data_IF_618803369925
#
_entry.id   IF_618803369925
#
_cell.length_a   1.000
_cell.length_b   1.000
_cell.length_c   1.000
_cell.angle_alpha   90.00
_cell.angle_beta   90.00
_cell.angle_gamma   90.00
#
_symmetry.space_group_name_H-M   'P 1'
#
loop_
_entity.id
_entity.type
_entity.pdbx_description
1 polymer ?
#
# COMPACT_ATOMS: atom_id res chain seq x y z
N UNK A 1 8.63 6.86 -40.51
CA UNK A 1 8.92 5.17 -40.09
C UNK A 1 10.65 5.94 -39.61
N UNK A 2 10.58 5.15 -38.73
CA UNK A 2 12.28 5.22 -37.80
C UNK A 2 13.08 3.94 -37.97
N UNK A 3 13.76 3.88 -38.86
CA UNK A 3 15.10 2.31 -38.78
C UNK A 3 15.41 2.39 -37.48
N UNK A 4 14.57 2.41 -36.35
CA UNK A 4 15.71 1.79 -34.99
C UNK A 4 15.89 0.42 -35.28
N UNK A 5 14.65 -0.09 -35.88
CA UNK A 5 14.62 -1.59 -35.67
C UNK A 5 13.58 -2.64 -36.53
N UNK A 6 13.93 -3.78 -36.66
CA UNK A 6 12.55 -4.67 -37.59
C UNK A 6 12.23 -5.73 -36.75
N UNK A 7 10.53 -6.35 -37.17
CA UNK A 7 10.67 -7.45 -36.66
C UNK A 7 11.31 -8.25 -37.82
N UNK A 8 12.24 -9.56 -37.06
CA UNK A 8 12.52 -10.94 -37.78
C UNK A 8 11.59 -11.41 -38.36
N UNK A 9 10.73 -11.55 -39.09
CA UNK A 9 9.32 -12.04 -39.32
C UNK A 9 9.70 -13.83 -38.95
N UNK A 10 11.05 -14.33 -39.34
CA UNK A 10 10.75 -15.70 -39.02
C UNK A 10 11.41 -16.61 -37.71
N UNK A 11 11.81 -15.51 -36.67
CA UNK A 11 11.97 -15.47 -35.43
C UNK A 11 10.80 -15.26 -34.51
N UNK A 12 9.93 -15.97 -34.68
CA UNK A 12 8.16 -15.58 -34.19
C UNK A 12 8.65 -16.53 -32.67
N UNK A 13 7.32 -16.66 -31.70
CA UNK A 13 6.75 -17.57 -30.52
C UNK A 13 5.34 -16.86 -30.58
N UNK A 14 4.44 -17.62 -29.86
CA UNK A 14 3.25 -17.95 -29.21
C UNK A 14 3.38 -17.01 -27.34
N UNK A 15 2.43 -16.21 -27.59
CA UNK A 15 2.55 -15.90 -25.86
C UNK A 15 1.28 -15.42 -25.41
N UNK A 16 0.47 -15.97 -24.65
CA UNK A 16 -1.46 -15.65 -24.72
C UNK A 16 -2.10 -15.31 -26.04
N UNK A 17 -1.61 -16.47 -26.66
CA UNK A 17 -2.59 -16.79 -27.83
C UNK A 17 -2.26 -15.34 -29.14
N UNK A 18 -1.13 -15.06 -29.08
CA UNK A 18 -0.62 -13.86 -29.57
C UNK A 18 0.91 -14.10 -30.52
N UNK A 19 0.94 -14.04 -31.76
CA UNK A 19 2.24 -14.31 -32.49
C UNK A 19 3.52 -13.41 -32.12
N UNK A 20 4.42 -13.10 -31.25
CA UNK A 20 5.19 -12.47 -31.26
C UNK A 20 6.99 -12.48 -31.83
N UNK A 21 7.09 -11.13 -32.06
CA UNK A 21 8.30 -11.36 -33.53
C UNK A 21 9.53 -10.79 -32.24
N UNK A 22 10.77 -11.60 -32.61
CA UNK A 22 12.18 -11.20 -32.42
C UNK A 22 12.65 -9.63 -32.89
N UNK A 23 13.34 -8.49 -32.20
CA UNK A 23 13.26 -7.09 -32.36
C UNK A 23 14.73 -7.39 -32.91
N UNK A 24 15.21 -6.78 -33.77
CA UNK A 24 16.50 -6.37 -34.48
C UNK A 24 17.03 -4.82 -34.49
N UNK A 25 18.24 -4.41 -34.14
CA UNK A 25 18.32 -3.59 -34.25
C UNK A 25 18.88 -3.19 -35.56
N UNK A 26 18.67 -1.92 -35.77
CA UNK A 26 18.97 -1.10 -37.43
C UNK A 26 20.30 0.10 -37.36
N UNK A 27 20.52 0.20 -36.25
CA UNK A 27 21.83 1.05 -36.10
C UNK A 27 22.32 1.00 -34.57
N UNK A 28 23.22 1.70 -34.61
CA UNK A 28 23.43 1.32 -32.80
C UNK A 28 23.25 3.00 -31.79
N UNK A 29 23.09 2.34 -30.28
CA UNK A 29 22.47 3.50 -29.28
C UNK A 29 22.83 2.76 -27.83
N UNK A 30 23.22 3.15 -27.24
CA UNK A 30 23.23 3.30 -26.47
C UNK A 30 23.92 2.27 -25.75
N UNK A 31 24.00 0.72 -25.49
CA UNK A 31 24.93 -0.03 -25.25
C UNK A 31 24.49 -0.93 -26.45
N UNK A 32 23.41 -1.18 -27.10
CA UNK A 32 23.04 -1.63 -28.24
C UNK A 32 23.74 -1.73 -29.67
N UNK A 33 24.18 -2.66 -30.22
CA UNK A 33 24.41 -2.05 -31.81
C UNK A 33 23.63 -2.85 -32.70
N UNK A 34 24.34 -2.25 -33.76
CA UNK A 34 23.36 -2.58 -34.74
C UNK A 34 23.47 -4.16 -35.74
N UNK A 35 22.01 -4.93 -35.46
CA UNK A 35 22.43 -6.49 -35.76
C UNK A 35 21.83 -7.01 -34.57
N UNK A 36 22.01 -6.91 -33.20
CA UNK A 36 21.88 -6.90 -31.63
C UNK A 36 20.29 -7.35 -31.84
N UNK A 37 20.04 -8.39 -31.50
CA UNK A 37 18.46 -9.28 -31.42
C UNK A 37 18.11 -8.83 -29.79
N UNK A 38 17.05 -7.76 -29.86
CA UNK A 38 15.94 -7.66 -28.53
C UNK A 38 15.16 -8.56 -28.26
N UNK A 39 13.74 -8.19 -27.34
CA UNK A 39 12.98 -8.99 -27.00
C UNK A 39 11.85 -9.12 -28.04
N UNK A 40 10.78 -9.84 -27.29
CA UNK A 40 9.88 -10.34 -28.51
C UNK A 40 8.71 -9.14 -28.28
N UNK A 41 8.06 -7.98 -29.60
CA UNK A 41 6.55 -7.69 -29.75
C UNK A 41 5.90 -8.49 -30.91
N UNK A 42 4.96 -7.75 -30.46
CA UNK A 42 3.60 -8.27 -31.52
C UNK A 42 3.55 -7.38 -32.36
N UNK A 43 3.75 -5.92 -32.69
CA UNK A 43 3.59 -5.34 -33.83
C UNK A 43 4.83 -3.97 -33.37
N UNK A 44 5.47 -3.35 -34.31
CA UNK A 44 6.18 -2.15 -34.25
C UNK A 44 5.84 -1.10 -33.15
N UNK A 45 4.23 -1.11 -32.70
CA UNK A 45 3.52 -0.03 -32.19
C UNK A 45 4.05 -0.20 -30.79
N UNK A 46 3.98 -1.62 -30.03
CA UNK A 46 4.56 -1.82 -28.53
C UNK A 46 6.15 -0.89 -28.27
N UNK A 47 6.86 -1.38 -29.40
CA UNK A 47 8.22 -0.13 -28.93
C UNK A 47 7.81 1.12 -29.46
N UNK A 48 7.92 2.28 -29.47
CA UNK A 48 7.87 3.67 -29.74
C UNK A 48 8.82 4.50 -29.33
N UNK A 49 8.77 5.11 -30.75
CA UNK A 49 9.86 6.24 -30.46
C UNK A 49 8.81 7.85 -29.91
N UNK A 50 9.27 8.69 -29.04
CA UNK A 50 8.54 9.96 -29.41
C UNK A 50 9.61 11.06 -28.89
N UNK A 51 8.78 12.10 -28.40
CA UNK A 51 9.61 13.12 -27.85
C UNK A 51 10.55 13.16 -26.98
N UNK A 52 10.47 11.90 -25.79
CA UNK A 52 10.65 11.65 -25.21
C UNK A 52 12.19 11.22 -24.54
N UNK A 53 12.17 10.56 -26.07
CA UNK A 53 13.37 9.67 -25.69
C UNK A 53 13.58 8.72 -27.12
N UNK A 54 14.58 8.47 -27.72
CA UNK A 54 14.93 7.35 -28.55
C UNK A 54 15.43 5.89 -28.59
N UNK A 55 16.30 5.77 -26.65
CA UNK A 55 16.69 4.99 -26.35
C UNK A 55 15.82 3.92 -25.87
N UNK A 56 14.61 3.57 -26.08
CA UNK A 56 14.06 2.64 -25.14
C UNK A 56 14.33 0.97 -26.47
N UNK A 57 14.17 0.19 -25.17
CA UNK A 57 14.58 -1.16 -25.54
C UNK A 57 14.33 -2.08 -24.47
N UNK A 58 14.20 -3.70 -26.02
CA UNK A 58 13.39 -4.82 -24.46
C UNK A 58 14.61 -5.80 -25.16
N UNK A 59 15.35 -6.41 -24.55
CA UNK A 59 16.23 -7.26 -24.04
C UNK A 59 15.81 -8.53 -23.77
N UNK A 60 16.61 -9.50 -24.29
CA UNK A 60 16.04 -11.11 -23.83
C UNK A 60 15.32 -11.74 -23.70
N UNK A 61 14.18 -12.40 -22.72
CA UNK A 61 13.54 -12.87 -23.00
C UNK A 61 12.12 -11.97 -23.09
N UNK A 62 11.94 -10.76 -22.69
CA UNK A 62 11.39 -9.84 -22.17
C UNK A 62 10.03 -9.89 -23.83
N UNK A 63 8.74 -9.46 -23.25
CA UNK A 63 7.96 -9.97 -24.08
C UNK A 63 6.91 -8.38 -24.16
N UNK A 64 6.47 -7.36 -25.33
CA UNK A 64 5.62 -7.00 -24.68
C UNK A 64 4.50 -7.03 -25.92
N UNK A 65 3.30 -6.83 -25.88
CA UNK A 65 2.21 -7.28 -26.62
C UNK A 65 1.11 -6.68 -26.44
N UNK A 66 -0.16 -6.80 -27.35
CA UNK A 66 -1.42 -5.97 -27.51
C UNK A 66 -0.76 -4.55 -26.87
N UNK A 67 -1.74 -3.94 -26.81
CA UNK A 67 -1.43 -2.30 -26.63
C UNK A 67 -0.70 -1.52 -25.66
N UNK A 68 0.24 -2.61 -25.17
CA UNK A 68 1.36 -2.05 -24.48
C UNK A 68 2.88 -1.27 -24.96
N UNK A 69 2.90 -0.09 -24.38
CA UNK A 69 3.56 0.17 -25.28
C UNK A 69 5.13 1.02 -24.04
N UNK A 70 6.39 0.28 -24.80
CA UNK A 70 7.65 1.09 -24.14
C UNK A 70 7.89 2.18 -25.33
N UNK A 71 8.50 2.68 -24.60
CA UNK A 71 8.89 4.80 -24.90
C UNK A 71 9.80 5.05 -24.19
N UNK A 72 10.36 6.47 -24.48
CA UNK A 72 11.39 7.38 -24.06
C UNK A 72 12.52 6.48 -23.84
N UNK A 73 13.15 6.49 -22.48
CA UNK A 73 14.38 5.40 -21.89
C UNK A 73 14.42 4.06 -21.65
N UNK A 74 13.09 3.52 -21.19
CA UNK A 74 13.02 2.72 -20.57
C UNK A 74 13.26 1.35 -21.32
N UNK A 75 13.75 0.63 -20.25
CA UNK A 75 14.39 -0.65 -20.73
C UNK A 75 13.49 -1.92 -19.99
N UNK A 76 13.34 -2.86 -20.81
CA UNK A 76 12.78 -4.30 -20.04
C UNK A 76 13.51 -5.51 -20.89
N UNK A 77 13.87 -6.13 -19.71
CA UNK A 77 14.81 -6.66 -19.74
C UNK A 77 14.33 -8.34 -19.45
N UNK A 78 15.56 -9.44 -18.95
CA UNK A 78 15.10 -10.88 -18.35
C UNK A 78 13.92 -11.45 -19.25
N UNK A 79 12.44 -11.99 -18.29
CA UNK A 79 11.37 -12.55 -18.83
C UNK A 79 10.18 -11.71 -18.41
N UNK A 80 10.16 -10.36 -18.14
CA UNK A 80 9.58 -9.29 -17.86
C UNK A 80 8.17 -9.34 -19.28
N UNK A 81 6.74 -9.37 -18.52
CA UNK A 81 5.96 -9.48 -19.50
C UNK A 81 5.07 -8.38 -19.51
N UNK A 82 4.44 -7.69 -20.43
CA UNK A 82 4.03 -6.65 -20.59
C UNK A 82 2.75 -6.61 -21.75
N UNK A 83 1.29 -6.69 -20.79
CA UNK A 83 0.53 -6.11 -22.13
C UNK A 83 -1.08 -5.44 -21.59
N UNK A 84 -1.89 -4.90 -22.52
CA UNK A 84 -2.86 -5.07 -22.77
C UNK A 84 -3.78 -5.08 -23.62
N UNK A 85 -4.72 -6.05 -23.35
CA UNK A 85 -5.31 -7.22 -24.76
C UNK A 85 -6.65 -6.14 -24.71
N UNK A 86 -7.60 -5.60 -23.90
CA UNK A 86 -8.79 -5.70 -23.69
C UNK A 86 -9.43 -3.65 -24.84
N UNK A 87 -10.45 -3.24 -25.05
CA UNK A 87 -10.68 -2.15 -25.98
C UNK A 87 -10.27 -0.97 -25.08
N UNK A 88 -10.69 -0.92 -23.38
CA UNK A 88 -10.40 0.44 -23.07
C UNK A 88 -9.19 0.08 -21.97
N UNK A 89 -8.25 -0.99 -21.88
CA UNK A 89 -7.51 -0.84 -21.14
C UNK A 89 -5.57 -0.14 -21.70
N UNK A 90 -4.48 -0.20 -21.10
CA UNK A 90 -3.57 0.68 -21.66
C UNK A 90 -2.45 0.34 -20.48
N UNK A 91 -0.97 -0.10 -20.99
CA UNK A 91 0.31 -0.52 -20.24
C UNK A 91 0.93 0.53 -21.52
N UNK A 92 1.17 1.61 -20.35
CA UNK A 92 2.40 2.50 -20.78
C UNK A 92 3.80 2.85 -19.95
N UNK A 93 5.17 2.43 -20.34
CA UNK A 93 6.02 2.03 -19.63
C UNK A 93 7.14 3.34 -20.67
N UNK A 94 7.72 4.10 -19.82
CA UNK A 94 8.04 5.22 -19.97
C UNK A 94 9.68 6.07 -19.56
N UNK A 95 9.86 7.22 -19.43
CA UNK A 95 11.26 8.16 -18.85
C UNK A 95 12.42 7.01 -18.51
N UNK A 96 12.73 6.93 -17.92
CA UNK A 96 14.47 5.72 -17.60
C UNK A 96 13.65 4.87 -16.64
N UNK A 97 11.99 4.06 -17.00
CA UNK A 97 11.96 2.95 -15.95
C UNK A 97 12.44 1.80 -16.27
N UNK A 98 13.02 0.66 -15.31
CA UNK A 98 13.55 -0.50 -16.05
C UNK A 98 12.85 -1.35 -15.41
N UNK A 99 12.41 -2.78 -16.23
CA UNK A 99 11.81 -3.80 -15.73
C UNK A 99 12.54 -4.99 -16.05
N UNK A 100 12.55 -5.98 -15.01
CA UNK A 100 13.08 -6.93 -15.48
C UNK A 100 12.46 -7.92 -14.65
N UNK A 101 13.68 -9.22 -14.25
CA UNK A 101 13.23 -10.42 -13.55
C UNK A 101 11.62 -11.13 -14.69
N UNK A 102 10.79 -12.06 -13.57
CA UNK A 102 9.47 -12.23 -13.99
C UNK A 102 8.73 -11.36 -13.54
N UNK A 103 8.77 -10.01 -13.72
CA UNK A 103 7.60 -9.19 -13.63
C UNK A 103 6.77 -9.23 -14.61
N UNK A 104 5.32 -9.10 -13.85
CA UNK A 104 4.02 -9.28 -14.67
C UNK A 104 3.45 -8.21 -15.07
N UNK A 105 3.33 -7.10 -16.18
CA UNK A 105 2.32 -5.80 -15.84
C UNK A 105 1.56 -6.25 -17.23
N UNK A 106 -0.10 -6.26 -16.62
CA UNK A 106 -0.67 -6.63 -17.38
C UNK A 106 -2.26 -6.27 -17.14
N UNK A 107 -2.62 -4.89 -18.02
CA UNK A 107 -3.49 -3.80 -17.46
C UNK A 107 -4.98 -4.55 -17.63
N UNK A 108 -5.25 -5.97 -17.55
CA UNK A 108 -6.80 -6.55 -17.16
C UNK A 108 -7.84 -6.23 -18.19
N UNK A 109 -9.01 -5.73 -17.66
CA UNK A 109 -10.15 -5.53 -18.43
C UNK A 109 -10.22 -4.11 -18.31
N UNK A 110 -9.93 -3.03 -16.85
CA UNK A 110 -10.37 -1.69 -17.01
C UNK A 110 -9.52 -1.48 -16.07
N UNK A 111 -7.94 -1.96 -16.28
CA UNK A 111 -7.10 -1.22 -15.39
C UNK A 111 -5.81 -0.63 -17.04
N UNK A 112 -5.32 0.61 -15.86
CA UNK A 112 -4.73 1.63 -16.59
C UNK A 112 -3.36 1.33 -15.92
N UNK A 113 -2.22 0.94 -16.22
CA UNK A 113 -1.00 1.11 -15.85
C UNK A 113 0.11 2.24 -16.48
N UNK A 114 0.68 3.24 -15.79
CA UNK A 114 1.42 4.40 -16.16
C UNK A 114 2.57 3.78 -15.14
N UNK A 115 4.29 3.57 -16.13
CA UNK A 115 5.14 3.51 -15.62
C UNK A 115 6.35 4.22 -15.74
N UNK A 116 6.50 5.31 -15.04
CA UNK A 116 7.70 6.26 -15.65
C UNK A 116 8.65 6.66 -14.85
N UNK A 117 9.40 7.87 -14.99
CA UNK A 117 10.39 8.25 -13.86
C UNK A 117 11.45 7.10 -14.01
N UNK A 118 12.07 7.00 -13.01
CA UNK A 118 13.69 6.30 -12.90
C UNK A 118 12.72 4.69 -12.30
N UNK A 119 11.51 4.70 -12.35
CA UNK A 119 10.97 3.68 -11.74
C UNK A 119 11.43 2.20 -11.79
N UNK A 120 11.34 1.40 -10.94
CA UNK A 120 12.03 0.16 -10.72
C UNK A 120 10.98 -1.13 -10.56
N UNK A 121 10.46 -1.67 -11.82
CA UNK A 121 9.92 -2.95 -11.00
C UNK A 121 10.52 -4.74 -11.44
N UNK A 122 10.80 -5.27 -10.34
CA UNK A 122 11.48 -5.82 -10.43
C UNK A 122 11.14 -7.63 -9.66
N UNK A 123 11.55 -8.59 -9.92
CA UNK A 123 11.36 -9.68 -8.99
C UNK A 123 9.70 -10.57 -10.06
N UNK A 124 9.23 -10.93 -9.24
CA UNK A 124 7.83 -11.53 -9.66
C UNK A 124 6.61 -10.52 -9.08
N UNK A 125 6.92 -9.46 -9.54
CA UNK A 125 6.11 -8.28 -9.19
C UNK A 125 5.01 -8.28 -10.31
N UNK A 126 3.47 -8.24 -9.61
CA UNK A 126 2.44 -7.99 -10.94
C UNK A 126 1.81 -6.22 -10.97
N UNK A 127 1.42 -6.03 -11.73
CA UNK A 127 0.79 -4.58 -11.78
C UNK A 127 -0.42 -5.08 -12.94
N UNK A 128 -1.31 -4.86 -12.87
CA UNK A 128 -2.70 -4.73 -13.47
C UNK A 128 -3.20 -3.42 -13.24
N UNK A 129 -3.25 -2.51 -12.61
CA UNK A 129 -3.55 -0.81 -12.69
C UNK A 129 -2.52 -0.08 -11.43
N UNK A 130 -2.80 1.47 -12.06
CA UNK A 130 -1.84 2.22 -11.12
C UNK A 130 -0.79 3.19 -11.68
N UNK A 131 -0.61 4.08 -11.59
CA UNK A 131 0.75 5.22 -11.64
C UNK A 131 2.61 5.05 -10.91
N UNK A 132 2.92 4.16 -11.46
CA UNK A 132 4.60 4.43 -11.00
C UNK A 132 5.91 5.41 -11.32
N UNK A 133 5.80 6.29 -10.69
CA UNK A 133 7.35 6.82 -11.06
C UNK A 133 7.97 7.27 -10.21
N UNK A 134 8.98 8.21 -10.62
CA UNK A 134 10.17 8.76 -10.00
C UNK A 134 11.00 7.67 -9.48
N UNK A 135 11.77 7.59 -8.01
CA UNK A 135 12.66 6.84 -7.86
C UNK A 135 11.50 5.20 -7.54
N UNK A 136 10.61 5.46 -7.39
CA UNK A 136 9.54 4.07 -6.84
C UNK A 136 9.76 2.78 -7.05
N UNK A 137 10.16 1.79 -6.35
CA UNK A 137 10.37 0.13 -6.67
C UNK A 137 9.52 -0.70 -6.22
N UNK A 138 9.13 -1.62 -7.11
CA UNK A 138 8.20 -2.50 -6.83
C UNK A 138 8.93 -3.92 -7.19
N UNK A 139 9.02 -4.98 -6.27
CA UNK A 139 9.81 -6.49 -6.38
C UNK A 139 9.12 -7.04 -5.34
N UNK A 140 9.95 -8.60 -5.24
CA UNK A 140 9.60 -9.59 -4.61
C UNK A 140 8.48 -10.27 -5.30
N UNK A 141 7.48 -10.40 -4.82
CA UNK A 141 5.53 -10.50 -5.10
C UNK A 141 4.86 -9.64 -5.04
N UNK A 142 5.17 -8.48 -4.75
CA UNK A 142 4.22 -7.45 -4.37
C UNK A 142 3.30 -7.38 -5.79
N UNK A 143 2.08 -7.09 -5.56
CA UNK A 143 1.28 -7.26 -6.40
C UNK A 143 0.56 -5.64 -6.06
N UNK A 144 0.15 -5.19 -7.38
CA UNK A 144 -0.59 -3.68 -7.42
C UNK A 144 -1.26 -3.47 -8.16
N UNK A 145 -2.82 -3.08 -7.86
CA UNK A 145 -4.11 -3.04 -8.87
C UNK A 145 -5.11 -1.79 -8.61
N UNK A 146 -4.14 -0.89 -8.10
CA UNK A 146 -4.57 0.83 -8.15
C UNK A 146 -3.43 1.67 -7.65
N UNK A 147 -3.72 2.86 -7.12
CA UNK A 147 -3.00 4.04 -6.80
C UNK A 147 -2.19 4.13 -7.33
N UNK A 148 -1.22 5.36 -6.74
CA UNK A 148 -0.06 5.88 -7.20
C UNK A 148 1.50 5.52 -6.25
N UNK A 149 1.92 5.38 -6.55
CA UNK A 149 3.28 4.70 -6.72
C UNK A 149 4.06 5.80 -6.56
N UNK A 150 4.91 6.75 -5.84
CA UNK A 150 5.95 7.83 -6.15
C UNK A 150 7.24 7.80 -5.37
N UNK A 151 7.88 9.13 -5.44
CA UNK A 151 9.09 8.92 -4.70
C UNK A 151 10.07 7.95 -4.78
N UNK A 152 10.49 7.53 -3.46
CA UNK A 152 11.50 6.88 -3.16
C UNK A 152 11.07 5.42 -2.98
N UNK A 153 8.97 5.74 -2.83
CA UNK A 153 8.84 4.76 -1.92
C UNK A 153 9.23 2.95 -2.76
N UNK A 154 9.06 1.94 -1.70
CA UNK A 154 9.34 0.69 -1.67
C UNK A 154 8.12 0.05 -1.61
N UNK A 155 7.98 -1.03 -2.51
CA UNK A 155 6.55 -1.96 -2.30
C UNK A 155 7.22 -3.23 -2.62
N UNK A 156 7.42 -4.42 -1.66
CA UNK A 156 7.99 -5.55 -1.47
C UNK A 156 7.61 -6.38 -0.75
N UNK A 157 8.13 -7.79 -0.59
CA UNK A 157 7.50 -9.11 -0.12
C UNK A 157 6.46 -9.49 -0.82
N UNK A 158 5.14 -9.66 -0.30
CA UNK A 158 3.98 -9.89 -1.19
C UNK A 158 2.85 -8.87 -0.80
N UNK A 159 3.21 -7.59 -0.47
CA UNK A 159 2.42 -6.73 -0.03
C UNK A 159 1.34 -6.57 -1.41
N UNK A 160 0.29 -6.05 -0.70
CA UNK A 160 -1.16 -5.56 -2.23
C UNK A 160 -1.74 -4.07 -1.78
N UNK A 161 -1.35 -3.94 -2.68
CA UNK A 161 -1.85 -2.50 -3.23
C UNK A 161 -3.08 -2.66 -3.98
N UNK A 162 -3.74 -2.02 -3.59
CA UNK A 162 -5.48 -1.91 -4.21
C UNK A 162 -5.79 -0.15 -4.81
N UNK A 163 -5.12 0.59 -3.89
CA UNK A 163 -5.58 2.32 -4.29
C UNK A 163 -4.36 2.65 -2.95
N UNK A 164 -4.78 4.05 -3.67
CA UNK A 164 -4.14 4.82 -2.73
C UNK A 164 -3.21 5.96 -3.03
N UNK A 165 -2.42 6.96 -2.62
CA UNK A 165 -1.56 7.57 -2.88
C UNK A 165 0.09 7.27 -1.93
N UNK A 166 1.32 6.74 -2.18
CA UNK A 166 2.25 6.13 -1.02
C UNK A 166 3.43 6.95 -2.04
N UNK A 167 3.96 7.75 -1.11
CA UNK A 167 5.16 8.08 -1.58
C UNK A 167 6.20 8.50 -0.19
N UNK A 168 6.98 9.37 -0.62
CA UNK A 168 8.17 9.71 0.56
C UNK A 168 9.43 8.72 -0.23
N UNK A 169 9.61 7.48 1.14
CA UNK A 169 10.81 6.39 1.36
C UNK A 169 9.85 5.66 2.02
N UNK A 170 8.53 5.80 2.16
CA UNK A 170 7.61 4.78 2.49
C UNK A 170 8.32 3.29 2.25
N UNK A 171 8.00 2.43 2.83
CA UNK A 171 8.50 1.14 2.74
C UNK A 171 6.88 0.12 3.13
N UNK A 172 7.00 -0.54 2.29
CA UNK A 172 4.92 -1.13 2.35
C UNK A 172 5.66 -2.84 2.28
N UNK A 173 6.04 -3.95 2.98
CA UNK A 173 6.45 -5.13 2.85
C UNK A 173 5.60 -6.33 3.37
N UNK A 174 6.07 -7.69 3.62
CA UNK A 174 4.95 -8.32 4.09
C UNK A 174 4.02 -9.21 3.43
N UNK A 175 3.10 -9.31 3.94
CA UNK A 175 1.88 -9.32 3.57
C UNK A 175 0.54 -8.10 3.62
N UNK A 176 0.87 -7.37 3.75
CA UNK A 176 0.53 -5.94 3.95
C UNK A 176 -0.60 -5.84 2.86
N UNK A 177 -1.67 -5.24 3.34
CA UNK A 177 -3.28 -5.19 2.14
C UNK A 177 -3.15 -3.66 2.69
N UNK A 178 -3.15 -2.71 1.69
CA UNK A 178 -3.40 -1.26 1.23
C UNK A 178 -4.55 -0.93 0.41
N UNK A 179 -5.93 -0.20 0.77
CA UNK A 179 -7.17 0.09 0.02
C UNK A 179 -7.22 1.39 0.45
N UNK A 180 -6.44 2.48 0.49
CA UNK A 180 -7.01 3.97 0.70
C UNK A 180 -7.75 4.53 -0.05
N UNK A 181 -9.06 4.84 0.46
CA UNK A 181 -10.26 5.58 -0.55
C UNK A 181 -9.77 7.15 -0.95
N UNK A 182 -10.72 7.85 -1.23
CA UNK A 182 -10.97 8.27 -1.06
C UNK A 182 -12.37 9.29 -1.13
N UNK A 183 -12.78 10.66 -0.40
CA UNK A 183 -13.84 11.04 -0.34
C UNK A 183 -14.19 12.61 -1.41
N UNK A 184 -15.13 12.57 -1.33
CA UNK A 184 -16.06 13.58 -2.45
C UNK A 184 -15.31 15.03 -2.26
N UNK A 185 -14.87 15.33 -1.15
CA UNK A 185 -14.42 16.50 -1.00
C UNK A 185 -12.68 16.79 -1.06
N UNK A 186 -12.40 16.06 -1.88
CA UNK A 186 -11.17 15.47 -2.05
C UNK A 186 -10.16 15.37 -1.14
N UNK A 187 -10.31 14.67 0.15
CA UNK A 187 -9.32 14.16 1.22
C UNK A 187 -9.20 12.78 0.63
N UNK A 188 -7.98 11.98 0.73
CA UNK A 188 -7.55 11.10 -0.13
C UNK A 188 -7.03 10.25 1.07
N UNK A 189 -6.68 9.24 1.39
CA UNK A 189 -5.96 8.59 2.23
C UNK A 189 -4.00 8.50 1.49
N UNK A 190 -3.49 8.43 2.75
CA UNK A 190 -1.96 8.73 2.04
C UNK A 190 -0.93 8.04 3.00
N UNK A 191 0.08 7.73 2.37
CA UNK A 191 1.32 6.73 3.13
C UNK A 191 2.08 7.75 2.67
N UNK A 192 3.38 8.32 3.37
CA UNK A 192 4.57 8.95 3.13
C UNK A 192 5.38 9.18 4.19
N UNK A 193 7.01 9.95 4.18
CA UNK A 193 7.52 10.13 4.41
C UNK A 193 8.64 8.86 5.43
N UNK A 194 8.77 8.30 5.88
CA UNK A 194 9.97 7.08 5.89
C UNK A 194 8.66 6.01 6.58
N UNK A 195 7.55 5.86 6.56
CA UNK A 195 6.47 4.93 6.96
C UNK A 195 6.84 3.78 6.92
N UNK A 196 6.62 2.87 7.64
CA UNK A 196 7.32 1.30 7.28
C UNK A 196 6.04 0.12 7.79
N UNK A 197 5.60 -0.43 6.79
CA UNK A 197 3.80 -0.92 6.86
C UNK A 197 4.35 -2.53 6.48
N UNK A 198 4.12 -3.46 7.35
CA UNK A 198 4.57 -4.58 7.06
C UNK A 198 3.80 -6.11 7.79
N UNK A 199 4.66 -7.15 8.08
CA UNK A 199 3.45 -8.43 8.42
C UNK A 199 2.34 -8.42 7.73
N UNK A 200 1.22 -8.63 8.55
CA UNK A 200 0.03 -8.66 8.27
C UNK A 200 -0.96 -7.36 7.76
N UNK A 201 -0.10 -6.08 8.05
CA UNK A 201 -0.92 -5.69 8.26
C UNK A 201 -1.77 -5.04 7.38
N UNK A 202 -3.47 -4.58 7.47
CA UNK A 202 -4.12 -4.00 6.95
C UNK A 202 -4.70 -2.53 6.71
N UNK A 203 -4.61 -1.56 6.07
CA UNK A 203 -4.79 -0.60 6.09
C UNK A 203 -5.89 0.22 4.74
N UNK A 204 -7.09 0.33 5.36
CA UNK A 204 -8.13 0.31 3.92
C UNK A 204 -9.09 2.33 4.35
N UNK A 205 -9.49 2.52 3.71
CA UNK A 205 -10.16 3.98 3.91
C UNK A 205 -9.05 5.10 3.74
N UNK A 206 -10.06 6.18 4.48
CA UNK A 206 -9.47 7.77 4.38
C UNK A 206 -8.63 7.61 5.43
N UNK A 207 -7.07 6.51 5.50
CA UNK A 207 -6.31 6.29 6.38
C UNK A 207 -4.98 7.30 5.86
N UNK A 208 -4.64 8.50 6.75
CA UNK A 208 -3.13 8.74 6.55
C UNK A 208 -2.02 8.52 7.49
N UNK A 209 -0.57 7.97 6.86
CA UNK A 209 0.47 7.54 7.29
C UNK A 209 1.57 8.22 7.28
N UNK A 210 2.15 9.32 7.72
CA UNK A 210 3.35 9.82 8.03
C UNK A 210 4.49 9.69 8.58
N UNK A 211 5.54 10.41 7.94
CA UNK A 211 6.72 10.41 8.80
C UNK A 211 7.35 9.44 9.16
N UNK A 212 7.79 8.65 10.48
CA UNK A 212 8.88 7.93 11.17
C UNK A 212 7.60 6.82 11.41
N UNK A 213 6.20 6.53 11.21
CA UNK A 213 5.40 5.56 11.98
C UNK A 213 5.84 3.70 10.99
N UNK A 214 5.26 3.07 11.95
CA UNK A 214 5.57 1.82 12.23
C UNK A 214 4.41 1.14 12.47
N UNK A 215 3.67 0.34 11.22
CA UNK A 215 2.76 -0.73 11.59
C UNK A 215 3.02 -1.88 11.21
N UNK A 216 2.43 -2.47 11.72
CA UNK A 216 2.89 -4.31 11.80
C UNK A 216 2.42 -4.89 12.30
N UNK A 217 2.68 -6.56 12.89
CA UNK A 217 2.10 -7.56 13.12
C UNK A 217 0.72 -7.76 12.25
N UNK A 218 -0.69 -7.95 12.54
CA UNK A 218 -1.78 -8.50 12.44
C UNK A 218 -2.66 -7.26 12.84
N UNK A 219 -1.41 -5.73 12.92
CA UNK A 219 -2.76 -4.31 13.13
C UNK A 219 -3.86 -3.88 11.88
N UNK A 220 -5.16 -3.55 12.21
CA UNK A 220 -5.86 -3.12 11.53
C UNK A 220 -6.20 -1.26 11.24
N UNK A 221 -5.57 -0.67 10.08
CA UNK A 221 -6.12 0.81 10.63
C UNK A 221 -7.63 1.05 9.45
N UNK A 222 -8.37 1.79 10.07
CA UNK A 222 -9.46 1.84 8.82
C UNK A 222 -10.16 2.92 9.34
N UNK A 223 -10.76 3.14 8.42
CA UNK A 223 -11.96 4.86 8.39
C UNK A 223 -10.93 5.84 7.85
N UNK A 224 -11.05 6.86 8.78
CA UNK A 224 -10.89 8.49 9.27
C UNK A 224 -9.56 8.71 10.09
N UNK A 225 -8.51 7.27 10.22
CA UNK A 225 -7.57 7.68 10.75
C UNK A 225 -6.59 8.32 10.61
N UNK A 226 -5.45 9.00 10.96
CA UNK A 226 -4.39 10.10 11.10
C UNK A 226 -3.15 8.87 12.52
N UNK A 227 -2.11 8.74 11.87
CA UNK A 227 -1.48 8.26 12.31
C UNK A 227 0.08 8.81 11.58
N UNK A 228 0.64 9.27 12.61
CA UNK A 228 2.00 9.92 12.32
C UNK A 228 3.05 10.20 13.14
N UNK A 229 4.48 10.84 12.85
CA UNK A 229 5.49 11.11 14.22
C UNK A 229 6.27 9.35 13.98
N UNK A 230 6.44 8.97 15.20
CA UNK A 230 7.19 7.66 15.88
C UNK A 230 6.51 6.80 15.98
N UNK A 231 5.34 6.69 16.09
CA UNK A 231 4.17 5.85 16.41
C UNK A 231 4.78 4.32 15.73
N UNK A 232 4.25 3.38 16.72
CA UNK A 232 4.55 2.11 16.80
C UNK A 232 3.00 1.32 16.82
N UNK A 233 2.79 0.28 16.01
CA UNK A 233 1.32 -0.11 16.04
C UNK A 233 1.74 -1.69 15.52
N UNK A 234 1.13 -2.66 16.75
CA UNK A 234 1.62 -4.02 16.54
C UNK A 234 1.06 -4.81 17.31
N UNK A 235 0.51 -5.76 16.84
CA UNK A 235 0.04 -7.08 17.57
C UNK A 235 -1.06 -7.46 16.81
N UNK A 236 -2.41 -7.27 17.44
CA UNK A 236 -3.58 -7.63 16.97
C UNK A 236 -4.31 -6.41 16.94
N UNK A 237 -3.61 -4.65 17.09
CA UNK A 237 -4.44 -3.63 17.06
C UNK A 237 -5.61 -3.41 15.99
N UNK A 238 -6.63 -2.75 16.77
CA UNK A 238 -7.56 -2.20 15.76
C UNK A 238 -7.84 -0.62 15.68
N UNK A 239 -7.57 -0.11 15.19
CA UNK A 239 -7.90 1.55 15.14
C UNK A 239 -8.41 2.24 14.25
N UNK A 240 -9.58 2.85 14.75
CA UNK A 240 -10.63 3.59 13.49
C UNK A 240 -11.40 4.34 14.01
N UNK A 241 -11.88 5.21 12.94
CA UNK A 241 -13.09 6.02 13.20
C UNK A 241 -12.29 7.54 12.90
N UNK A 242 -11.99 8.73 13.43
CA UNK A 242 -11.43 9.75 13.35
C UNK A 242 -10.05 10.15 14.42
N UNK A 243 -9.50 8.72 14.49
CA UNK A 243 -8.25 8.38 15.51
C UNK A 243 -7.09 9.03 15.27
N UNK A 244 -6.84 10.02 15.94
CA UNK A 244 -5.52 10.38 15.50
C UNK A 244 -3.96 10.49 16.93
N UNK A 245 -3.01 9.95 16.31
CA UNK A 245 -1.80 8.77 16.83
C UNK A 245 -1.11 9.54 16.90
N UNK A 246 -0.25 10.73 17.49
CA UNK A 246 0.98 11.38 17.39
C UNK A 246 1.76 10.73 18.12
N UNK A 247 3.65 11.54 18.08
CA UNK A 247 4.35 11.54 18.61
C UNK A 247 5.34 10.13 18.66
N UNK A 248 5.14 9.50 20.18
CA UNK A 248 5.60 8.25 20.44
C UNK A 248 4.96 7.30 20.87
N UNK A 249 3.26 7.70 20.24
CA UNK A 249 2.65 6.56 20.21
C UNK A 249 2.99 5.07 20.15
N UNK A 250 3.01 4.23 21.34
CA UNK A 250 3.08 2.84 20.80
C UNK A 250 1.57 1.83 21.47
N UNK A 251 0.96 1.70 20.11
CA UNK A 251 0.05 0.32 20.68
C UNK A 251 0.02 -1.01 20.14
N UNK A 252 0.00 -1.74 21.55
CA UNK A 252 0.09 -3.62 21.30
C UNK A 252 -0.97 -4.27 21.29
N UNK A 253 -0.69 -5.61 20.83
CA UNK A 253 -1.65 -6.67 21.67
C UNK A 253 -3.38 -6.23 20.79
N UNK A 254 -4.01 -6.78 21.63
CA UNK A 254 -5.42 -6.61 21.11
C UNK A 254 -6.06 -5.24 21.64
N UNK A 255 -5.24 -4.15 21.17
CA UNK A 255 -6.34 -2.82 21.83
C UNK A 255 -6.98 -2.44 20.76
N UNK A 256 -7.94 -1.97 21.11
CA UNK A 256 -9.15 -0.81 20.44
C UNK A 256 -9.04 0.27 20.60
N UNK A 257 -8.65 1.40 19.34
CA UNK A 257 -9.00 2.76 19.60
C UNK A 257 -9.79 2.96 18.76
N UNK A 258 -10.79 4.22 19.15
CA UNK A 258 -11.55 4.40 17.69
C UNK A 258 -12.14 6.01 18.36
N UNK A 259 -12.93 6.70 17.02
CA UNK A 259 -13.90 7.26 17.16
C UNK A 259 -12.60 8.71 17.44
N UNK A 260 -12.76 10.29 18.06
CA UNK A 260 -12.22 11.16 18.14
C UNK A 260 -10.63 10.95 19.03
N UNK A 261 -10.73 9.75 19.07
CA UNK A 261 -9.29 9.22 20.03
C UNK A 261 -8.04 10.28 19.65
N UNK A 262 -7.28 11.35 20.98
CA UNK A 262 -5.72 11.47 20.44
C UNK A 262 -4.98 11.25 21.30
N UNK A 263 -4.04 9.93 20.78
CA UNK A 263 -3.23 9.46 21.52
C UNK A 263 -2.19 10.02 20.89
N UNK A 264 -0.88 10.39 22.30
CA UNK A 264 0.44 10.91 21.89
C UNK A 264 1.29 10.24 22.84
N UNK A 265 0.95 9.54 23.94
CA UNK A 265 1.77 8.61 24.80
C UNK A 265 1.15 7.85 25.20
N UNK A 266 2.10 6.76 25.64
CA UNK A 266 1.67 5.43 26.00
C UNK A 266 0.50 5.46 27.81
N UNK A 267 0.61 6.94 28.25
CA UNK A 267 -0.23 6.89 29.10
C UNK A 267 -1.67 7.89 28.67
N UNK A 268 -1.84 7.88 27.60
CA UNK A 268 -2.90 8.43 26.92
C UNK A 268 -3.99 7.60 26.71
N UNK A 269 -3.76 6.19 26.88
CA UNK A 269 -4.70 4.96 26.83
C UNK A 269 -3.94 4.03 28.23
N UNK A 270 -5.28 2.78 28.43
CA UNK A 270 -4.99 1.97 29.43
C UNK A 270 -5.78 0.91 28.94
N UNK A 271 -5.16 -0.33 28.75
CA UNK A 271 -5.90 -1.58 28.44
C UNK A 271 -5.50 -2.56 29.19
N UNK A 272 -6.60 -3.57 29.73
CA UNK A 272 -6.58 -5.16 30.69
C UNK A 272 -7.03 -5.93 30.16
N UNK A 273 -6.77 -7.24 30.06
CA UNK A 273 -7.05 -8.52 29.56
C UNK A 273 -7.73 -9.16 30.88
N UNK A 274 -8.94 -10.12 30.47
CA UNK A 274 -9.42 -10.99 31.88
C UNK A 274 -9.90 -10.53 32.53
N UNK A 275 -10.74 -9.07 31.94
CA UNK A 275 -12.02 -8.51 33.25
C UNK A 275 -13.18 -8.98 33.07
N UNK A 276 -13.89 -9.38 33.51
CA UNK A 276 -15.38 -9.85 33.86
C UNK A 276 -15.28 -11.28 33.08
N UNK A 277 -16.76 -11.38 32.98
CA UNK A 277 -16.85 -12.78 31.78
C UNK A 277 -16.00 -12.91 30.21
N UNK A 278 -16.42 -11.48 30.17
CA UNK A 278 -15.84 -11.76 28.80
C UNK A 278 -13.88 -12.13 28.35
N UNK A 279 -13.68 -12.76 27.17
CA UNK A 279 -12.75 -13.03 26.81
C UNK A 279 -12.59 -11.88 25.93
N UNK A 280 -12.54 -10.74 26.08
CA UNK A 280 -12.31 -9.41 25.40
C UNK A 280 -11.35 -8.46 26.11
N UNK A 281 -10.53 -7.98 25.43
CA UNK A 281 -9.65 -6.36 26.19
C UNK A 281 -11.02 -5.57 26.40
N UNK A 282 -10.84 -4.67 27.80
CA UNK A 282 -11.14 -3.90 27.50
C UNK A 282 -10.32 -2.65 27.90
N UNK A 283 -10.21 -1.46 26.48
CA UNK A 283 -9.60 -0.60 26.47
C UNK A 283 -10.15 0.65 26.56
N UNK A 284 -9.64 1.64 27.61
CA UNK A 284 -10.06 3.01 27.82
C UNK A 284 -8.64 4.07 27.24
N UNK A 285 -9.35 5.18 27.01
CA UNK A 285 -8.43 5.92 26.12
C UNK A 285 -9.32 7.54 25.94
N UNK A 286 -8.55 8.22 25.79
CA UNK A 286 -8.78 9.79 25.69
C UNK A 286 -9.18 9.87 24.04
N UNK A 287 -10.09 10.99 24.43
CA UNK A 287 -10.47 11.68 22.97
C UNK A 287 -10.07 12.93 23.06
N UNK A 288 -10.06 13.86 21.98
CA UNK A 288 -10.08 15.02 21.47
C UNK A 288 -10.44 16.12 22.87
N UNK A 289 -11.56 15.70 23.17
CA UNK A 289 -12.44 16.72 24.25
C UNK A 289 -12.55 16.09 25.65
N UNK A 290 -10.96 15.43 25.99
CA UNK A 290 -10.70 15.37 27.26
C UNK A 290 -11.81 14.48 27.83
N UNK A 291 -12.93 13.86 27.22
CA UNK A 291 -13.85 12.74 27.85
C UNK A 291 -13.21 11.34 27.25
N UNK A 292 -13.27 10.43 28.39
CA UNK A 292 -12.80 8.43 28.30
C UNK A 292 -13.99 8.09 27.83
N UNK A 293 -13.38 7.55 26.49
CA UNK A 293 -13.97 6.14 26.17
C UNK A 293 -13.48 4.69 26.53
N UNK A 294 -14.33 4.15 26.49
CA UNK A 294 -14.01 2.31 27.07
C UNK A 294 -14.21 2.13 26.04
N UNK A 295 -13.94 1.07 25.10
CA UNK A 295 -14.01 -0.07 24.30
C UNK A 295 -13.79 -1.37 25.21
N UNK A 296 -15.10 -2.25 24.72
CA UNK A 296 -14.91 -3.10 25.47
C UNK A 296 -16.15 -4.32 24.63
N UNK A 297 -15.43 -5.48 24.16
CA UNK A 297 -16.26 -6.00 23.14
C UNK A 297 -17.14 -5.47 22.23
N UNK A 298 -18.64 -5.91 21.99
CA UNK A 298 -19.34 -4.49 20.98
C UNK A 298 -19.44 -3.21 21.51
N UNK A 299 -18.87 -2.92 23.35
CA UNK A 299 -19.27 -1.41 23.34
C UNK A 299 -18.38 -0.34 23.32
N UNK A 300 -18.51 0.84 22.89
CA UNK A 300 -18.07 2.04 22.64
C UNK A 300 -18.66 2.97 22.96
N UNK A 301 -18.39 2.99 24.64
CA UNK A 301 -19.40 4.20 25.31
C UNK A 301 -18.14 5.07 26.59
N UNK A 302 -18.92 6.24 26.50
CA UNK A 302 -17.83 7.16 27.55
C UNK A 302 -18.04 6.27 28.86
N UNK A 303 -16.58 6.88 29.45
CA UNK A 303 -16.59 5.90 31.11
C UNK A 303 -17.72 6.08 32.13
N UNK A 304 -18.20 7.13 31.96
CA UNK A 304 -19.73 7.12 32.47
C UNK A 304 -20.79 6.36 32.24
N UNK A 305 -21.07 6.50 30.51
CA UNK A 305 -22.02 5.56 30.79
C UNK A 305 -22.04 3.87 30.87
N UNK A 306 -20.48 3.75 30.62
CA UNK A 306 -20.10 2.26 30.72
C UNK A 306 -20.30 1.85 32.34
N UNK A 307 -20.40 3.30 33.34
CA UNK A 307 -20.03 2.91 35.02
C UNK A 307 -21.92 2.52 34.79
N UNK A 308 -22.86 3.06 34.63
CA UNK A 308 -24.17 3.21 34.58
C UNK A 308 -24.56 1.77 33.84
N UNK A 309 -24.29 1.45 32.66
CA UNK A 309 -24.80 -0.10 32.48
C UNK A 309 -24.13 -1.54 32.94
N UNK A 310 -22.92 -0.63 33.69
CA UNK A 310 -22.18 -2.08 34.97
C UNK A 310 -23.26 -2.21 36.09
N UNK A 311 -23.43 -0.89 36.65
CA UNK A 311 -24.37 -0.97 37.55
C UNK A 311 -25.99 -0.91 37.22
N UNK A 312 -26.83 -1.04 36.40
CA UNK A 312 -27.90 -1.35 35.85
C UNK A 312 -27.66 -3.19 35.89
N UNK A 313 -26.52 -3.96 34.85
CA UNK A 313 -26.52 -5.26 34.12
C UNK A 313 -26.07 -5.78 35.88
N UNK A 314 -25.34 -5.75 36.70
CA UNK A 314 -24.95 -6.05 37.98
C UNK A 314 -25.50 -5.34 38.66
N UNK A 315 -26.38 -6.11 39.58
CA UNK A 315 -27.17 -5.46 40.79
C UNK A 315 -25.97 -5.55 41.88
N UNK A 316 -25.53 -7.26 41.82
CA UNK A 316 -24.50 -7.25 43.11
C UNK A 316 -23.33 -8.11 42.38
N UNK A 317 -21.92 -8.57 43.17
CA UNK A 317 -21.27 -9.43 42.42
C UNK A 317 -19.95 -9.40 42.29
N UNK A 318 -18.66 -10.13 42.42
CA UNK A 318 -17.62 -9.86 42.26
C UNK A 318 -17.23 -9.21 41.32
N UNK A 319 -17.66 -9.21 39.81
CA UNK A 319 -17.79 -8.28 38.45
C UNK A 319 -17.95 -6.80 38.76
N UNK A 320 -19.10 -6.86 39.36
CA UNK A 320 -19.56 -5.80 39.25
C UNK A 320 -18.28 -4.74 40.37
N UNK A 321 -17.68 -5.33 41.10
CA UNK A 321 -16.96 -4.45 42.20
C UNK A 321 -15.46 -4.92 41.76
N UNK A 322 -15.28 -5.62 40.55
CA UNK A 322 -14.08 -5.44 39.94
C UNK A 322 -14.39 -4.31 38.86
N UNK A 323 -14.90 -4.39 38.06
CA UNK A 323 -15.43 -3.29 37.19
C UNK A 323 -15.30 -1.88 37.60
N UNK A 324 -16.45 -1.87 38.77
CA UNK A 324 -16.37 -0.60 39.62
C UNK A 324 -15.07 -0.22 39.65
N UNK A 325 -14.39 -0.65 40.64
CA UNK A 325 -12.71 -0.37 41.40
C UNK A 325 -12.17 0.02 39.59
N UNK A 326 -12.23 -1.12 38.67
CA UNK A 326 -11.17 -0.27 37.36
C UNK A 326 -11.50 1.10 36.64
N UNK A 327 -12.76 1.19 36.88
CA UNK A 327 -13.53 2.04 36.51
C UNK A 327 -12.81 3.63 37.29
N UNK A 328 -13.18 3.81 38.51
CA UNK A 328 -12.00 4.56 39.65
C UNK A 328 -10.29 4.78 38.93
N UNK A 329 -9.73 3.82 39.11
CA UNK A 329 -8.87 3.16 38.39
C UNK A 329 -8.64 4.18 36.93
N UNK A 330 -9.04 3.60 36.13
CA UNK A 330 -9.27 4.41 34.67
C UNK A 330 -9.42 5.90 34.50
N UNK A 331 -10.60 6.58 35.97
CA UNK A 331 -10.40 7.59 35.85
C UNK A 331 -9.56 8.37 36.34
N UNK A 332 -8.71 8.17 37.64
CA UNK A 332 -7.70 8.64 38.04
C UNK A 332 -6.55 8.31 37.03
N UNK A 333 -6.43 7.53 36.19
CA UNK A 333 -4.79 7.33 35.20
C UNK A 333 -5.43 8.39 34.56
N UNK A 334 -6.19 8.52 33.92
CA UNK A 334 -6.48 9.32 32.47
C UNK A 334 -6.79 10.57 32.72
N UNK A 335 -8.17 11.10 33.85
CA UNK A 335 -8.01 12.16 34.10
C UNK A 335 -6.78 13.43 34.03
N UNK A 336 -7.32 15.08 33.68
CA UNK A 336 -6.16 15.68 33.96
C UNK A 336 -5.49 15.81 35.45
N UNK A 337 -4.15 15.50 35.67
CA UNK A 337 -3.62 15.65 37.05
C UNK A 337 -3.55 17.33 37.50
N UNK A 338 -5.27 17.65 38.13
CA UNK A 338 -5.32 19.03 38.63
C UNK A 338 -3.68 20.01 39.06
#
# INVERSE_FOLDING_TARGET
>A
MNDKFELVKYMKREIDGKTLYRIRALRPFNDVKKGDLGGWVESENNLRYDYLGENAWIYDNAAVYGKAIVLGNAHIYNDARICAELYQNNASISGNAKIHGQAKIDAGYDGVVSIGGNAQIFGNAKITSGKISENAKVYDNAEITGGSISENAKIFGNAKILSGSIRGNAQIYGNSKIELGRNNISQAGVIMGNAKIFDNAQIDGLVSIFDNAKIYGNTKAYNNSNLDNYIKIYGHAEIYGDAKLEFNAEISERIHISGNANIGKINDYFSLYAIGPEDEPLTAFKQSDQSIMISHGDLNVTVDIFEYLIKERHKEGKYRDVYLSLIETIKKQLSKLK
#
